data_IF_466698594244
#
_entry.id   IF_466698594244
#
_cell.length_a   1.000
_cell.length_b   1.000
_cell.length_c   1.000
_cell.angle_alpha   90.00
_cell.angle_beta   90.00
_cell.angle_gamma   90.00
#
_symmetry.space_group_name_H-M   'P 1'
#
loop_
_entity.id
_entity.type
_entity.pdbx_description
1 polymer ?
#
# COMPACT_ATOMS: atom_id res chain seq x y z
N UNK A 1 22.58 3.48 56.96
CA UNK A 1 21.36 2.95 56.00
C UNK A 1 20.87 4.33 54.99
N UNK A 2 21.50 5.43 55.38
CA UNK A 2 20.91 6.55 54.36
C UNK A 2 21.91 6.75 52.81
N UNK A 3 22.99 6.15 53.41
CA UNK A 3 24.08 5.78 51.70
C UNK A 3 22.86 4.97 50.49
N UNK A 4 22.44 4.07 51.12
CA UNK A 4 21.63 2.48 50.30
C UNK A 4 20.52 3.40 50.03
N UNK A 5 19.84 4.21 50.92
CA UNK A 5 18.44 4.62 50.86
C UNK A 5 18.46 5.87 49.19
N UNK A 6 19.59 6.62 49.48
CA UNK A 6 19.90 7.91 48.57
C UNK A 6 20.90 7.12 46.91
N UNK A 7 21.31 6.03 46.36
CA UNK A 7 21.46 5.19 45.70
C UNK A 7 20.40 4.79 44.93
N UNK A 8 19.72 4.05 45.73
CA UNK A 8 18.19 3.57 45.42
C UNK A 8 17.47 4.54 45.05
N UNK A 9 17.20 5.86 45.30
CA UNK A 9 16.18 6.72 45.21
C UNK A 9 16.79 7.55 43.93
N UNK A 10 18.09 7.51 43.36
CA UNK A 10 18.81 7.73 42.14
C UNK A 10 18.64 6.77 41.03
N UNK A 11 18.41 5.34 41.72
CA UNK A 11 18.56 4.46 40.70
C UNK A 11 17.11 4.49 40.25
N UNK A 12 16.18 4.53 41.26
CA UNK A 12 14.44 4.69 40.58
C UNK A 12 14.31 6.40 39.65
N UNK A 13 15.20 6.82 40.21
CA UNK A 13 14.85 7.95 39.34
C UNK A 13 15.31 8.07 37.99
N UNK A 14 16.86 7.24 37.66
CA UNK A 14 17.22 6.84 36.13
C UNK A 14 16.29 5.68 35.61
N UNK A 15 15.48 5.12 35.97
CA UNK A 15 14.98 4.19 35.91
C UNK A 15 13.37 4.80 35.06
N UNK A 16 12.61 5.62 35.77
CA UNK A 16 11.72 6.26 35.53
C UNK A 16 12.08 6.91 34.33
N UNK A 17 13.27 7.48 34.29
CA UNK A 17 13.94 8.94 33.34
C UNK A 17 13.65 7.85 31.66
N UNK A 18 14.56 6.56 31.88
CA UNK A 18 14.36 5.68 30.74
C UNK A 18 13.14 5.17 30.32
N UNK A 19 12.46 4.86 31.43
CA UNK A 19 11.23 4.34 30.91
C UNK A 19 10.10 5.20 30.41
N UNK A 20 10.53 6.93 30.63
CA UNK A 20 9.63 7.69 30.09
C UNK A 20 10.41 7.58 28.58
N UNK A 21 11.41 8.10 28.23
CA UNK A 21 11.87 8.23 26.97
C UNK A 21 11.50 6.84 25.95
N UNK A 22 11.22 5.48 26.31
CA UNK A 22 10.72 4.41 25.76
C UNK A 22 9.63 5.06 25.65
N UNK A 23 8.47 4.96 26.62
CA UNK A 23 7.11 5.54 25.94
C UNK A 23 7.10 6.72 25.20
N UNK A 24 8.20 8.08 25.17
CA UNK A 24 7.91 8.79 24.17
C UNK A 24 7.96 8.39 22.50
N UNK A 25 9.35 7.67 22.76
CA UNK A 25 9.50 6.71 21.15
C UNK A 25 8.33 5.47 20.84
N UNK A 26 7.59 5.12 21.33
CA UNK A 26 6.30 4.21 21.57
C UNK A 26 5.63 5.17 20.90
N UNK A 27 4.94 6.67 21.40
CA UNK A 27 4.42 7.64 21.16
C UNK A 27 4.64 7.98 19.41
N UNK A 28 5.37 8.21 19.28
CA UNK A 28 6.38 8.48 18.18
C UNK A 28 6.02 7.65 16.70
N UNK A 29 6.37 6.69 17.09
CA UNK A 29 6.46 5.69 16.58
C UNK A 29 4.90 4.71 16.26
N UNK A 30 4.04 4.88 16.81
CA UNK A 30 2.37 4.96 16.83
C UNK A 30 2.06 6.07 16.03
N UNK A 31 2.24 7.31 16.29
CA UNK A 31 1.84 8.86 15.74
C UNK A 31 2.57 8.47 13.70
N UNK A 32 3.35 7.90 13.76
CA UNK A 32 4.38 7.33 12.46
C UNK A 32 3.00 6.67 11.61
N UNK A 33 3.11 5.54 12.06
CA UNK A 33 2.06 4.43 11.91
C UNK A 33 0.93 4.84 11.37
N UNK A 34 0.10 5.64 12.37
CA UNK A 34 -1.36 6.28 12.43
C UNK A 34 -0.88 7.08 11.11
N UNK A 35 -0.32 8.00 11.06
CA UNK A 35 0.08 8.98 9.90
C UNK A 35 0.28 7.84 8.28
N UNK A 36 0.55 6.33 8.28
CA UNK A 36 0.91 6.07 7.52
C UNK A 36 -0.11 5.20 6.80
N UNK A 37 -0.96 4.68 7.69
CA UNK A 37 -2.32 4.09 7.86
C UNK A 37 -3.01 5.63 7.07
N UNK A 38 -3.50 6.74 7.77
CA UNK A 38 -4.11 7.66 7.65
C UNK A 38 -3.91 7.88 5.35
N UNK A 39 -1.92 8.34 5.25
CA UNK A 39 -2.00 8.41 3.62
C UNK A 39 -2.94 7.05 3.57
N UNK A 40 -2.11 6.05 3.41
CA UNK A 40 -2.97 4.65 2.66
C UNK A 40 -4.55 4.46 2.51
N UNK A 41 -5.36 4.77 3.49
CA UNK A 41 -6.60 5.04 3.78
C UNK A 41 -7.05 6.57 2.47
N UNK A 42 -6.58 7.57 2.73
CA UNK A 42 -6.68 8.98 1.97
C UNK A 42 -6.78 7.76 0.44
N UNK A 43 -5.13 7.52 -0.03
CA UNK A 43 -4.81 7.36 -1.23
C UNK A 43 -6.18 6.39 -1.86
N UNK A 44 -6.45 5.15 -0.63
CA UNK A 44 -7.35 4.29 -1.53
C UNK A 44 -8.85 5.21 -1.58
N UNK A 45 -9.39 6.21 -0.80
CA UNK A 45 -10.43 6.66 -1.30
C UNK A 45 -10.54 8.01 -1.72
N UNK A 46 -9.20 8.72 -2.27
CA UNK A 46 -8.93 9.43 -3.44
C UNK A 46 -9.18 8.92 -5.44
N UNK A 47 -9.08 7.49 -4.69
CA UNK A 47 -9.03 6.87 -6.19
C UNK A 47 -9.69 6.23 -6.20
N UNK A 48 -10.83 5.76 -5.26
CA UNK A 48 -11.93 5.79 -5.98
C UNK A 48 -13.18 6.81 -6.03
N UNK A 49 -12.70 7.91 -5.65
CA UNK A 49 -13.65 9.16 -5.92
C UNK A 49 -12.80 9.78 -7.10
N UNK A 50 -11.77 9.49 -7.75
CA UNK A 50 -11.42 9.69 -9.34
C UNK A 50 -12.07 9.14 -9.93
N UNK A 51 -12.44 7.67 -9.77
CA UNK A 51 -13.20 6.87 -10.62
C UNK A 51 -14.68 7.06 -10.51
N UNK A 52 -15.36 7.72 -9.77
CA UNK A 52 -16.07 8.36 -9.25
C UNK A 52 -16.72 9.62 -10.11
N UNK A 53 -15.73 10.53 -10.23
CA UNK A 53 -15.54 11.79 -11.42
C UNK A 53 -15.52 12.17 -12.61
N UNK A 54 -15.62 10.76 -13.16
CA UNK A 54 -15.35 10.39 -14.65
C UNK A 54 -16.36 10.98 -15.41
N UNK A 55 -16.82 11.97 -16.54
CA UNK A 55 -18.20 11.95 -16.63
C UNK A 55 -18.82 10.97 -17.58
N UNK A 56 -20.83 11.16 -17.25
CA UNK A 56 -21.33 10.35 -18.00
C UNK A 56 -21.56 9.50 -19.20
N UNK A 57 -20.43 10.32 -20.07
CA UNK A 57 -20.71 10.25 -21.53
C UNK A 57 -19.98 9.01 -21.94
N UNK A 58 -20.74 7.73 -22.15
CA UNK A 58 -20.47 7.21 -24.02
C UNK A 58 -19.86 5.56 -23.53
N UNK A 59 -19.68 5.40 -22.42
CA UNK A 59 -19.36 3.88 -22.49
C UNK A 59 -20.09 2.60 -21.80
N UNK A 60 -21.36 2.26 -22.10
CA UNK A 60 -22.10 1.30 -20.87
C UNK A 60 -21.12 -0.10 -20.38
N UNK A 61 -21.32 -0.78 -19.55
CA UNK A 61 -20.90 -1.84 -18.87
C UNK A 61 -19.76 -2.14 -18.99
N UNK A 62 -18.94 -2.26 -18.10
CA UNK A 62 -17.53 -3.00 -16.84
C UNK A 62 -17.67 -2.33 -15.62
N UNK A 63 -18.08 -1.39 -14.97
CA UNK A 63 -17.82 -0.75 -13.68
C UNK A 63 -18.56 -1.50 -12.57
N UNK A 64 -19.96 -2.23 -13.03
CA UNK A 64 -19.66 -3.38 -11.96
C UNK A 64 -19.13 -4.76 -11.81
N UNK A 65 -18.35 -5.38 -12.80
CA UNK A 65 -17.26 -6.19 -12.41
C UNK A 65 -16.01 -5.49 -11.76
N UNK A 66 -15.60 -4.41 -12.13
CA UNK A 66 -14.47 -3.54 -11.26
C UNK A 66 -14.87 -3.61 -9.89
N UNK A 67 -15.63 -3.27 -9.26
CA UNK A 67 -15.53 -3.63 -7.92
C UNK A 67 -15.82 -4.24 -7.26
N UNK A 68 -16.42 -5.60 -8.06
CA UNK A 68 -16.37 -6.64 -6.83
C UNK A 68 -14.90 -7.49 -7.13
N UNK A 69 -14.34 -7.35 -8.52
CA UNK A 69 -12.54 -8.11 -8.27
C UNK A 69 -12.06 -6.79 -7.46
N UNK A 70 -12.48 -5.77 -7.82
CA UNK A 70 -11.96 -4.92 -6.79
C UNK A 70 -11.52 -5.23 -5.12
N UNK A 71 -12.73 -5.81 -4.58
CA UNK A 71 -13.08 -6.14 -3.13
C UNK A 71 -11.92 -7.31 -3.22
N UNK A 72 -12.19 -8.30 -4.11
CA UNK A 72 -11.52 -9.61 -3.75
C UNK A 72 -10.00 -8.96 -3.95
N UNK A 73 -9.74 -8.53 -4.51
CA UNK A 73 -7.96 -8.14 -4.35
C UNK A 73 -7.77 -6.75 -3.53
N UNK A 74 -8.45 -6.00 -3.14
CA UNK A 74 -7.97 -5.83 -1.69
C UNK A 74 -8.30 -6.31 -0.82
N UNK A 75 -9.20 -7.15 -0.12
CA UNK A 75 -9.16 -7.98 0.70
C UNK A 75 -7.80 -9.34 0.75
N UNK A 76 -7.78 -9.74 -0.31
CA UNK A 76 -6.69 -10.65 -0.42
C UNK A 76 -4.68 -9.61 0.32
N UNK A 77 -4.67 -8.56 -0.77
CA UNK A 77 -4.00 -7.26 -0.56
C UNK A 77 -3.36 -7.91 0.84
N UNK A 78 -4.56 -7.36 1.81
CA UNK A 78 -4.62 -6.54 3.51
C UNK A 78 -4.49 -7.69 3.76
N UNK A 79 -5.09 -9.34 3.63
CA UNK A 79 -4.96 -10.42 4.90
C UNK A 79 -2.70 -11.06 3.92
N UNK A 80 -2.60 -10.71 3.03
CA UNK A 80 -1.10 -10.91 2.86
C UNK A 80 0.05 -10.09 3.17
N UNK A 81 -0.57 -8.86 3.43
CA UNK A 81 0.09 -7.63 4.05
C UNK A 81 -0.02 -7.51 5.58
N UNK A 82 -0.56 -8.60 6.23
CA UNK A 82 -0.68 -8.68 7.40
C UNK A 82 0.25 -9.26 7.90
N UNK A 83 -0.02 -10.50 7.22
CA UNK A 83 0.90 -11.71 7.45
C UNK A 83 2.40 -11.19 6.77
N UNK A 84 2.73 -10.88 5.89
CA UNK A 84 3.91 -10.02 5.59
C UNK A 84 4.03 -8.78 5.12
N UNK A 85 4.37 -7.61 5.46
CA UNK A 85 4.58 -6.03 5.14
C UNK A 85 5.22 -5.87 4.18
N UNK A 86 6.48 -6.53 3.56
CA UNK A 86 7.08 -6.46 2.36
C UNK A 86 5.69 -7.00 1.39
N UNK A 87 4.34 -7.57 1.53
CA UNK A 87 3.72 -7.84 0.27
C UNK A 87 3.07 -6.70 -0.09
N UNK A 88 2.61 -5.67 0.68
CA UNK A 88 2.42 -4.05 -0.05
C UNK A 88 3.28 -3.88 -0.46
N UNK A 89 4.57 -3.83 -1.08
CA UNK A 89 5.49 -2.77 -1.87
C UNK A 89 5.15 -3.80 -3.14
N UNK A 90 5.48 -5.07 -2.98
CA UNK A 90 4.47 -5.81 -3.69
C UNK A 90 3.04 -5.29 -4.80
N UNK A 91 2.08 -5.14 -3.94
CA UNK A 91 1.06 -4.90 -4.22
C UNK A 91 1.25 -3.54 -4.71
N UNK A 92 1.90 -2.37 -4.49
CA UNK A 92 2.23 -0.97 -5.12
C UNK A 92 2.81 -1.53 -6.42
N UNK A 93 3.61 -2.20 -6.48
CA UNK A 93 4.19 -2.45 -8.31
C UNK A 93 3.20 -2.98 -9.09
N UNK A 94 2.16 -3.94 -8.55
CA UNK A 94 1.36 -5.19 -9.54
C UNK A 94 0.03 -4.19 -9.14
N UNK A 95 -0.65 -3.47 -8.43
CA UNK A 95 -1.45 -2.68 -8.57
C UNK A 95 -1.53 -1.85 -10.11
N UNK A 96 -0.92 -0.83 -10.65
CA UNK A 96 -1.24 -0.36 -11.72
C UNK A 96 -1.21 -1.34 -12.83
N UNK A 97 -0.57 -3.05 -12.92
CA UNK A 97 -0.50 -4.04 -13.63
C UNK A 97 -2.27 -4.29 -13.37
N UNK A 98 -2.97 -4.62 -12.44
CA UNK A 98 -3.77 -5.26 -12.02
C UNK A 98 -4.78 -4.61 -12.85
N UNK A 99 -4.54 -3.08 -12.85
CA UNK A 99 -6.16 -2.38 -13.33
C UNK A 99 -5.73 -1.93 -14.44
N UNK A 100 -4.90 -2.16 -15.22
CA UNK A 100 -4.73 -2.19 -16.74
C UNK A 100 -5.35 -3.95 -16.71
N UNK A 101 -4.97 -4.51 -16.58
CA UNK A 101 -5.30 -5.94 -16.89
C UNK A 101 -7.07 -5.93 -16.87
N UNK A 102 -8.00 -5.35 -15.88
CA UNK A 102 -9.19 -5.64 -15.75
C UNK A 102 -9.83 -4.28 -16.93
N UNK A 103 -9.05 -3.57 -17.43
CA UNK A 103 -9.63 -2.68 -18.00
C UNK A 103 -9.53 -3.34 -19.99
N UNK A 104 -8.00 -4.21 -19.79
CA UNK A 104 -7.88 -4.15 -21.22
C UNK A 104 -8.39 -5.77 -21.72
N UNK A 105 -8.64 -6.69 -20.80
CA UNK A 105 -8.87 -8.08 -21.14
C UNK A 105 -10.13 -8.12 -20.93
N UNK A 106 -10.60 -8.80 -21.88
CA UNK A 106 -12.21 -9.36 -22.26
C UNK A 106 -12.40 -10.52 -21.91
N UNK A 107 -13.32 -10.95 -21.20
CA UNK A 107 -13.91 -12.45 -20.47
C UNK A 107 -15.32 -13.09 -21.74
N UNK A 108 -15.35 -12.01 -23.11
CA UNK A 108 -16.95 -12.60 -23.97
C UNK A 108 -16.35 -13.90 -24.22
N UNK A 109 -15.07 -14.04 -24.95
CA UNK A 109 -14.80 -15.58 -25.48
C UNK A 109 -13.42 -16.29 -24.91
N UNK A 110 -13.62 -17.64 -24.83
CA UNK A 110 -11.88 -18.03 -24.55
C UNK A 110 -10.72 -17.32 -25.43
N UNK A 111 -11.30 -17.61 -27.27
CA UNK A 111 -10.50 -17.23 -28.39
C UNK A 111 -10.03 -15.20 -28.07
N UNK A 112 -11.31 -14.78 -27.69
CA UNK A 112 -10.97 -13.50 -27.68
C UNK A 112 -9.93 -13.02 -26.06
N UNK A 113 -10.23 -13.90 -24.87
CA UNK A 113 -9.40 -13.38 -24.15
C UNK A 113 -8.27 -13.63 -24.18
N UNK A 114 -7.59 -14.76 -24.81
CA UNK A 114 -6.47 -14.87 -25.10
C UNK A 114 -5.54 -13.98 -25.39
N UNK A 115 -5.95 -14.20 -26.93
CA UNK A 115 -5.66 -12.92 -27.38
C UNK A 115 -5.43 -11.29 -27.04
N UNK A 116 -6.09 -10.94 -26.39
CA UNK A 116 -6.56 -9.60 -25.53
C UNK A 116 -5.71 -9.38 -24.34
N UNK A 117 -5.81 -10.78 -23.63
CA UNK A 117 -4.39 -11.10 -22.86
C UNK A 117 -2.66 -11.14 -23.69
N UNK A 118 -2.74 -11.97 -24.27
CA UNK A 118 -1.52 -11.62 -25.14
C UNK A 118 -0.95 -10.40 -25.93
N UNK A 119 -1.86 -9.33 -26.14
CA UNK A 119 -1.54 -7.88 -26.56
C UNK A 119 -1.32 -6.95 -25.34
N UNK A 120 -1.86 -7.44 -24.67
CA UNK A 120 -1.77 -6.85 -22.84
C UNK A 120 -0.60 -6.84 -22.66
N UNK A 121 -0.07 -8.15 -22.33
CA UNK A 121 1.27 -8.73 -21.83
C UNK A 121 2.39 -8.02 -23.00
N UNK A 122 2.22 -8.49 -24.10
CA UNK A 122 3.03 -7.33 -25.02
C UNK A 122 3.17 -5.81 -25.05
N UNK A 123 2.11 -5.22 -25.12
CA UNK A 123 2.16 -3.91 -24.38
C UNK A 123 2.29 -3.53 -23.37
N UNK A 124 2.10 -4.33 -22.28
CA UNK A 124 2.18 -3.75 -20.74
C UNK A 124 3.00 -4.25 -19.97
N UNK A 125 3.84 -5.35 -20.27
CA UNK A 125 4.56 -6.15 -19.16
C UNK A 125 5.87 -6.24 -20.00
N UNK A 126 6.03 -5.45 -21.18
CA UNK A 126 7.42 -5.05 -21.47
C UNK A 126 8.29 -4.43 -20.87
N UNK A 127 9.88 -4.41 -21.00
CA UNK A 127 10.73 -4.18 -19.87
C UNK A 127 10.97 -2.72 -19.47
N UNK A 128 10.58 -2.01 -20.62
CA UNK A 128 10.43 -0.51 -20.84
C UNK A 128 9.50 0.03 -20.16
N UNK A 129 8.59 -0.29 -19.62
CA UNK A 129 7.26 0.36 -19.28
C UNK A 129 7.49 -0.61 -17.83
N UNK A 130 7.34 -1.49 -17.95
CA UNK A 130 7.46 -2.30 -16.40
C UNK A 130 9.08 -1.36 -15.64
N UNK A 131 10.12 -1.00 -16.33
CA UNK A 131 10.69 -0.44 -15.16
C UNK A 131 10.30 0.65 -15.03
N UNK A 132 9.66 1.82 -16.00
CA UNK A 132 9.10 3.21 -15.63
C UNK A 132 8.38 2.54 -14.42
N UNK A 133 7.32 1.91 -14.49
CA UNK A 133 6.17 1.97 -13.43
C UNK A 133 6.87 1.13 -12.19
N UNK A 134 7.75 0.27 -12.03
CA UNK A 134 8.38 0.04 -11.17
C UNK A 134 9.56 1.03 -10.50
N UNK A 135 10.47 1.63 -11.28
CA UNK A 135 11.26 2.92 -10.33
C UNK A 135 10.33 4.09 -9.85
N UNK A 136 9.13 4.34 -10.74
CA UNK A 136 8.17 4.92 -10.17
C UNK A 136 7.56 4.77 -8.55
N UNK A 137 7.06 3.66 -8.69
CA UNK A 137 6.54 3.22 -7.58
C UNK A 137 7.85 2.78 -6.34
N UNK A 138 8.98 2.43 -7.09
CA UNK A 138 10.24 2.83 -5.83
C UNK A 138 10.72 4.23 -5.56
N UNK A 139 10.45 5.25 -5.86
CA UNK A 139 10.75 6.23 -5.86
C UNK A 139 9.71 6.71 -5.15
N UNK A 140 8.33 6.38 -5.29
CA UNK A 140 7.18 7.00 -4.18
C UNK A 140 7.65 6.08 -2.61
N UNK A 141 7.51 4.94 -2.95
CA UNK A 141 8.02 4.42 -1.38
C UNK A 141 9.12 4.92 -1.22
N UNK A 142 10.51 5.61 -1.95
CA UNK A 142 11.20 6.30 -0.76
C UNK A 142 10.76 7.81 -0.57
N UNK A 143 9.70 8.08 -1.48
CA UNK A 143 10.00 9.59 -0.98
C UNK A 143 8.75 9.97 -0.14
N UNK A 144 7.84 8.57 0.05
CA UNK A 144 6.66 8.10 1.18
C UNK A 144 6.96 7.53 2.66
N UNK A 145 7.89 6.55 2.45
CA UNK A 145 7.76 5.78 3.72
C UNK A 145 9.80 6.04 3.42
N UNK A 146 9.97 6.12 5.15
CA UNK A 146 11.19 5.74 5.33
C UNK A 146 11.55 3.89 5.23
N UNK A 147 11.37 3.32 4.24
CA UNK A 147 11.21 1.49 4.66
C UNK A 147 12.59 1.41 4.11
N UNK A 148 13.29 2.36 2.98
CA UNK A 148 14.59 2.15 2.47
C UNK A 148 15.47 2.63 2.38
N UNK A 149 15.41 3.62 3.68
CA UNK A 149 16.77 4.31 4.27
C UNK A 149 16.87 3.72 5.01
#
# INVERSE_FOLDING_TARGET
MLQKAAEHIRQLKSDRHQQQEEYDLLIQQVDSLNQTIGILKGFCLRNSVIQSQMPATGVPVSSQRSTQTQELYENYIRERTLQNWKFWIFNIIMKSLWESYNQTVTTSNMDEMSKTIHRWIEHNCCLIQLRKDVLNSLRFLSTSTNILT
#
